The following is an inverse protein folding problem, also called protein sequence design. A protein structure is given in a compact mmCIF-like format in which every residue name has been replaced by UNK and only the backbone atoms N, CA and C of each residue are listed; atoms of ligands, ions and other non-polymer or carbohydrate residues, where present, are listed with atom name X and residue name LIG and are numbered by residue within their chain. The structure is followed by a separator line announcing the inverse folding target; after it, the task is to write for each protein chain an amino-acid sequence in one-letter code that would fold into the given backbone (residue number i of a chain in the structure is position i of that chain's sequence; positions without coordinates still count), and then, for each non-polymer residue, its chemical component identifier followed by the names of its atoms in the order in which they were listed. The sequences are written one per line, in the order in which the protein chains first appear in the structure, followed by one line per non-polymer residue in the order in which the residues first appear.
data_IF_823270126729
#
_entry.id   IF_823270126729
#
_cell.length_a   1.000
_cell.length_b   1.000
_cell.length_c   1.000
_cell.angle_alpha   90.00
_cell.angle_beta   90.00
_cell.angle_gamma   90.00
#
_symmetry.space_group_name_H-M   'P 1'
#
loop_
_entity.id
_entity.type
_entity.pdbx_description
1 polymer ?
#
# COMPACT_ATOMS: atom_id res chain seq x y z
N UNK A 1 -24.77 -40.88 20.46
CA UNK A 1 -25.92 -41.09 20.24
C UNK A 1 -26.40 -40.77 19.07
N UNK A 2 -26.46 -41.24 17.69
CA UNK A 2 -27.84 -42.15 17.24
C UNK A 2 -29.12 -41.03 16.91
N UNK A 3 -29.45 -41.01 16.25
CA UNK A 3 -29.97 -41.06 14.90
C UNK A 3 -30.56 -39.93 14.29
N UNK A 4 -30.84 -39.13 12.77
CA UNK A 4 -31.70 -40.53 12.20
C UNK A 4 -31.38 -39.80 10.67
N UNK A 5 -31.93 -40.20 9.70
CA UNK A 5 -32.05 -39.71 8.21
C UNK A 5 -33.44 -40.02 8.04
N UNK A 6 -34.07 -39.00 6.83
CA UNK A 6 -35.32 -39.87 6.36
C UNK A 6 -35.20 -39.41 4.77
N UNK A 7 -35.18 -40.56 4.07
CA UNK A 7 -35.15 -40.03 2.29
C UNK A 7 -36.47 -40.23 2.09
N UNK A 8 -37.30 -39.41 1.03
CA UNK A 8 -38.15 -39.97 0.39
C UNK A 8 -37.57 -39.72 -1.20
N UNK A 9 -37.91 -40.65 -1.93
CA UNK A 9 -37.94 -40.83 -3.93
C UNK A 9 -39.55 -40.87 -4.07
N UNK A 10 -39.70 -40.29 -5.14
CA UNK A 10 -40.97 -40.56 -6.04
C UNK A 10 -40.48 -39.98 -7.84
N UNK A 11 -40.57 -41.37 -8.29
CA UNK A 11 -40.37 -41.40 -10.21
C UNK A 11 -41.86 -41.00 -10.25
N UNK A 12 -41.94 -40.25 -11.95
CA UNK A 12 -42.70 -41.47 -12.84
C UNK A 12 -42.58 -40.52 -13.97
N UNK A 13 -42.37 -41.48 -15.20
CA UNK A 13 -42.56 -41.59 -16.33
C UNK A 13 -43.01 -39.81 -17.49
N UNK A 14 -42.28 -39.92 -18.43
CA UNK A 14 -43.17 -40.53 -20.01
C UNK A 14 -42.83 -38.79 -21.17
N UNK A 15 -42.94 -39.39 -22.21
CA UNK A 15 -43.19 -38.72 -22.89
C UNK A 15 -42.28 -38.36 -24.23
N UNK A 16 -42.39 -39.00 -25.27
CA UNK A 16 -41.69 -38.99 -26.29
C UNK A 16 -42.02 -38.27 -27.34
N UNK A 17 -41.92 -37.12 -27.91
CA UNK A 17 -42.57 -36.42 -29.18
C UNK A 17 -41.34 -35.57 -30.07
N UNK A 18 -41.26 -36.86 -31.40
CA UNK A 18 -40.02 -35.61 -32.27
C UNK A 18 -41.39 -34.80 -33.17
N UNK A 19 -40.97 -33.23 -33.44
CA UNK A 19 -41.28 -32.40 -34.82
C UNK A 19 -39.63 -31.73 -34.87
N UNK A 20 -40.09 -31.41 -36.25
CA UNK A 20 -38.84 -31.46 -37.07
C UNK A 20 -38.85 -30.16 -37.38
N UNK A 21 -38.05 -29.19 -38.02
CA UNK A 21 -37.46 -28.36 -39.25
C UNK A 21 -37.74 -27.05 -38.39
N UNK A 22 -36.25 -25.93 -38.58
CA UNK A 22 -35.62 -24.93 -39.27
C UNK A 22 -36.13 -23.85 -39.55
N UNK A 23 -35.60 -22.44 -39.93
CA UNK A 23 -33.77 -22.58 -39.88
C UNK A 23 -33.53 -20.98 -39.64
N UNK A 24 -32.31 -20.87 -39.77
CA UNK A 24 -31.45 -19.37 -39.56
C UNK A 24 -31.83 -18.26 -38.54
N UNK A 25 -30.95 -17.47 -37.98
CA UNK A 25 -30.34 -16.09 -37.70
C UNK A 25 -28.91 -16.04 -37.44
N UNK A 26 -28.52 -15.23 -38.27
CA UNK A 26 -27.17 -15.03 -37.71
C UNK A 26 -27.24 -14.12 -36.73
N UNK A 27 -26.24 -13.71 -35.92
CA UNK A 27 -26.08 -12.96 -35.29
C UNK A 27 -24.74 -12.87 -34.91
N UNK A 28 -23.30 -12.56 -35.64
CA UNK A 28 -22.07 -11.97 -35.48
C UNK A 28 -21.64 -11.72 -33.98
N UNK A 29 -20.66 -12.22 -32.97
CA UNK A 29 -20.46 -11.99 -32.14
C UNK A 29 -19.45 -10.64 -32.19
N UNK A 30 -20.40 -9.40 -31.59
CA UNK A 30 -19.95 -8.47 -31.18
C UNK A 30 -17.87 -8.57 -30.70
N UNK A 31 -17.26 -8.08 -31.84
CA UNK A 31 -16.02 -7.99 -31.43
C UNK A 31 -15.55 -6.74 -30.68
N UNK A 32 -15.90 -7.11 -28.95
CA UNK A 32 -15.23 -6.51 -28.11
C UNK A 32 -13.82 -5.99 -28.10
N UNK A 33 -13.55 -4.64 -28.80
CA UNK A 33 -12.39 -4.27 -29.04
C UNK A 33 -12.04 -4.20 -27.67
N UNK A 34 -11.47 -4.33 -26.60
CA UNK A 34 -11.42 -4.04 -25.01
C UNK A 34 -10.26 -3.54 -25.12
N UNK A 35 -9.94 -1.96 -26.00
CA UNK A 35 -9.36 -1.19 -25.67
C UNK A 35 -9.36 -0.78 -24.22
N UNK A 36 -8.70 -1.84 -23.62
CA UNK A 36 -7.95 -0.76 -22.18
C UNK A 36 -6.95 -0.29 -22.30
N UNK A 37 -7.18 1.05 -22.62
CA UNK A 37 -6.27 2.35 -22.74
C UNK A 37 -5.97 2.01 -21.04
N UNK A 38 -5.00 1.74 -20.80
CA UNK A 38 -4.46 1.61 -19.72
C UNK A 38 -3.99 3.01 -19.36
N UNK A 39 -4.84 3.86 -18.35
CA UNK A 39 -4.41 5.40 -18.09
C UNK A 39 -3.33 5.16 -16.73
N UNK A 40 -2.26 5.26 -17.41
CA UNK A 40 -1.11 5.50 -17.20
C UNK A 40 -0.97 6.95 -16.81
N UNK A 41 -1.41 7.46 -15.63
CA UNK A 41 -0.76 8.76 -15.57
C UNK A 41 0.76 8.86 -15.59
N UNK A 42 1.43 9.78 -16.44
CA UNK A 42 2.83 9.99 -16.39
C UNK A 42 3.15 11.03 -15.22
N UNK A 43 3.37 10.51 -13.96
CA UNK A 43 3.73 11.30 -12.76
C UNK A 43 5.05 11.74 -13.13
N UNK A 44 5.96 12.99 -13.85
CA UNK A 44 7.04 13.43 -13.83
C UNK A 44 7.61 12.37 -12.54
N UNK A 45 8.74 12.06 -13.22
CA UNK A 45 9.58 11.17 -12.34
C UNK A 45 10.37 11.96 -11.70
N UNK A 46 10.83 11.91 -10.33
CA UNK A 46 11.21 13.11 -9.34
C UNK A 46 12.51 12.21 -9.11
N UNK A 47 13.61 12.91 -9.66
CA UNK A 47 15.07 12.75 -9.41
C UNK A 47 15.07 11.63 -8.24
N UNK A 48 15.91 10.64 -8.43
CA UNK A 48 16.60 9.65 -7.20
C UNK A 48 14.98 8.87 -6.25
N UNK A 49 13.93 9.53 -6.64
CA UNK A 49 12.98 8.68 -5.73
C UNK A 49 12.72 7.11 -6.26
N UNK A 50 12.74 6.64 -4.79
CA UNK A 50 12.62 4.99 -4.68
C UNK A 50 11.33 4.54 -5.29
N UNK A 51 11.43 3.36 -6.01
CA UNK A 51 10.21 2.45 -5.70
C UNK A 51 9.63 1.81 -4.98
N UNK A 52 8.61 1.17 -4.49
CA UNK A 52 7.70 0.30 -3.73
C UNK A 52 9.00 -0.41 -3.34
N UNK A 53 9.49 -1.48 -3.60
CA UNK A 53 10.39 -2.37 -3.03
C UNK A 53 11.36 -1.71 -2.55
N UNK A 54 12.27 -0.85 -3.09
CA UNK A 54 13.27 -0.08 -2.45
C UNK A 54 13.23 0.28 -0.91
N UNK A 55 11.53 1.06 -0.99
CA UNK A 55 11.21 1.79 0.01
C UNK A 55 10.54 0.78 1.21
N UNK A 56 10.22 -0.46 0.68
CA UNK A 56 9.97 -1.49 1.29
C UNK A 56 10.88 -1.99 2.22
N UNK A 57 12.71 -2.31 1.81
CA UNK A 57 13.58 -2.87 1.84
C UNK A 57 14.46 -1.69 2.78
N UNK A 58 14.28 -0.86 2.62
CA UNK A 58 14.54 0.47 3.38
C UNK A 58 14.12 0.62 4.81
N UNK A 59 12.81 0.32 5.08
CA UNK A 59 11.69 0.12 6.50
C UNK A 59 11.50 -1.00 7.01
N UNK A 60 11.23 -2.18 6.21
CA UNK A 60 10.51 -2.83 6.64
C UNK A 60 11.65 -3.91 7.64
N UNK A 61 10.71 -4.04 8.93
CA UNK A 61 11.57 -4.61 10.16
C UNK A 61 12.54 -3.77 10.31
N UNK A 62 12.66 -2.35 10.33
CA UNK A 62 13.87 -1.77 10.72
C UNK A 62 13.50 -0.21 11.45
N UNK A 63 14.81 -0.28 12.35
CA UNK A 63 15.00 0.90 13.02
C UNK A 63 15.11 2.35 11.93
N UNK A 64 15.10 3.47 12.34
CA UNK A 64 15.21 4.67 11.52
C UNK A 64 15.47 5.57 12.42
N UNK A 65 16.21 6.18 11.85
CA UNK A 65 17.20 7.49 12.91
C UNK A 65 16.92 8.50 11.72
N UNK A 66 16.25 9.94 11.97
CA UNK A 66 15.98 11.07 11.49
C UNK A 66 15.74 12.27 12.27
N UNK A 67 15.33 13.03 11.31
CA UNK A 67 15.07 14.58 11.50
C UNK A 67 13.97 15.43 11.28
N UNK A 68 13.08 15.68 11.64
CA UNK A 68 12.03 16.42 10.78
C UNK A 68 12.03 17.93 10.47
N UNK A 69 12.43 18.38 9.61
CA UNK A 69 13.04 19.74 9.20
C UNK A 69 11.94 20.55 9.24
N UNK A 70 11.13 20.37 9.06
CA UNK A 70 9.84 21.42 9.05
C UNK A 70 9.34 21.71 11.04
N UNK A 71 9.29 20.59 11.85
CA UNK A 71 8.86 20.63 12.42
C UNK A 71 10.37 21.07 13.98
N UNK A 72 11.60 20.52 13.40
CA UNK A 72 12.97 20.94 14.20
C UNK A 72 12.76 20.07 15.20
N UNK A 73 12.64 18.35 14.85
CA UNK A 73 12.35 17.32 15.93
C UNK A 73 13.49 16.34 15.36
N UNK A 74 14.85 15.93 16.26
CA UNK A 74 14.63 14.23 15.83
C UNK A 74 13.99 13.12 16.03
N UNK A 75 14.18 12.25 15.34
CA UNK A 75 13.34 11.18 15.78
C UNK A 75 14.10 9.06 15.73
N UNK A 76 13.50 8.47 16.44
CA UNK A 76 13.66 7.29 16.40
C UNK A 76 12.52 6.57 15.81
N UNK A 77 12.15 6.04 14.88
CA UNK A 77 11.06 4.85 14.42
C UNK A 77 11.59 3.37 13.74
N UNK A 78 10.86 2.94 14.58
CA UNK A 78 10.49 1.10 14.07
C UNK A 78 9.58 0.84 13.61
N UNK A 79 9.31 0.62 12.30
CA UNK A 79 8.39 0.22 11.59
C UNK A 79 8.55 -1.35 11.65
N UNK A 80 7.23 -2.05 11.50
CA UNK A 80 7.19 -3.20 11.84
C UNK A 80 7.13 -4.37 10.51
N UNK A 81 6.89 -5.18 9.86
CA UNK A 81 6.37 -6.05 8.89
C UNK A 81 5.13 -6.37 8.93
N UNK A 82 4.16 -6.25 10.08
CA UNK A 82 3.13 -6.35 10.00
C UNK A 82 2.26 -4.76 10.02
N UNK A 83 2.83 -3.66 9.57
CA UNK A 83 2.32 -2.37 9.04
C UNK A 83 2.45 -1.28 10.17
N UNK A 84 2.91 -1.62 12.05
CA UNK A 84 2.90 -0.85 12.86
C UNK A 84 4.05 -0.40 12.93
N UNK A 85 4.22 1.24 13.54
CA UNK A 85 5.49 2.08 13.48
C UNK A 85 4.84 2.69 14.80
N UNK A 86 6.11 2.15 15.97
CA UNK A 86 6.81 3.41 16.81
C UNK A 86 7.65 4.08 16.93
N UNK A 87 7.42 5.15 17.41
CA UNK A 87 8.36 6.40 17.28
C UNK A 87 8.25 7.08 18.59
N UNK A 88 10.20 7.37 18.84
CA UNK A 88 10.58 8.60 20.03
C UNK A 88 11.08 9.55 19.37
N UNK A 89 9.94 10.54 19.37
CA UNK A 89 10.39 12.58 18.89
C UNK A 89 11.17 12.97 19.93
N UNK A 90 11.96 13.41 20.13
CA UNK A 90 13.09 14.52 20.70
C UNK A 90 13.12 15.96 20.28
N UNK A 91 12.72 16.95 21.43
CA UNK A 91 12.60 18.19 20.54
C UNK A 91 13.02 19.16 22.09
N UNK A 92 13.50 19.90 22.16
CA UNK A 92 14.69 20.65 23.47
C UNK A 92 14.81 20.15 24.53
N UNK A 93 15.00 18.90 24.44
CA UNK A 93 14.81 17.58 25.47
C UNK A 93 13.98 16.72 25.98
N UNK A 94 12.93 17.43 25.79
CA UNK A 94 11.80 16.84 25.79
C UNK A 94 11.50 15.75 25.16
N UNK A 95 11.18 14.07 25.57
CA UNK A 95 10.81 13.02 24.76
C UNK A 95 9.42 13.00 24.39
N UNK A 96 8.83 12.22 23.71
CA UNK A 96 6.99 11.65 23.22
C UNK A 96 7.31 10.53 22.19
N UNK A 97 6.71 9.66 22.67
CA UNK A 97 6.32 8.54 22.48
C UNK A 97 5.07 8.30 21.58
N UNK A 98 5.20 8.16 19.86
CA UNK A 98 4.17 7.82 19.02
C UNK A 98 3.83 6.45 18.83
N UNK A 99 2.78 6.27 17.81
CA UNK A 99 2.60 4.58 17.80
C UNK A 99 1.66 4.98 16.25
N UNK A 100 1.13 4.49 15.55
CA UNK A 100 0.76 4.08 14.15
C UNK A 100 0.61 3.01 13.29
N UNK A 101 0.48 3.42 12.23
CA UNK A 101 0.12 2.32 11.13
C UNK A 101 0.95 2.75 10.07
N UNK A 102 1.65 2.00 9.50
CA UNK A 102 2.55 2.79 8.20
C UNK A 102 2.67 1.20 7.21
N UNK A 103 2.86 1.95 5.95
CA UNK A 103 2.41 0.97 4.56
C UNK A 103 3.28 1.53 3.49
N UNK A 104 3.43 0.75 1.92
CA UNK A 104 3.83 1.23 0.97
C UNK A 104 2.91 1.28 -0.21
N UNK A 105 2.63 2.13 -0.82
CA UNK A 105 1.08 2.24 -1.78
C UNK A 105 2.19 1.82 -3.05
N UNK A 106 0.80 1.50 -4.16
CA UNK A 106 1.33 0.64 -5.50
C UNK A 106 1.89 2.66 -6.18
N UNK A 107 2.36 3.33 -5.63
CA UNK A 107 3.32 4.42 -6.37
C UNK A 107 4.69 4.77 -5.35
N UNK A 108 4.90 3.61 -4.93
CA UNK A 108 6.16 3.73 -4.00
C UNK A 108 5.95 5.14 -2.54
N UNK A 109 4.78 5.54 -2.45
CA UNK A 109 5.05 6.68 -1.47
C UNK A 109 5.37 5.87 -0.19
N UNK A 110 5.64 6.36 0.82
CA UNK A 110 5.82 5.82 2.37
C UNK A 110 4.68 6.44 2.96
N UNK A 111 3.58 5.64 3.07
CA UNK A 111 2.45 6.47 4.29
C UNK A 111 2.44 5.86 5.47
N UNK A 112 1.84 6.83 6.48
CA UNK A 112 2.01 6.63 7.58
C UNK A 112 -0.18 7.27 7.85
N UNK A 113 -0.05 7.02 9.40
CA UNK A 113 -1.16 7.05 10.06
C UNK A 113 -1.27 7.16 11.54
N UNK A 114 -0.25 8.03 12.30
CA UNK A 114 -0.75 8.15 13.72
C UNK A 114 -1.89 8.03 14.48
N UNK A 115 -2.27 7.35 15.57
CA UNK A 115 -3.04 7.55 16.15
C UNK A 115 -3.56 8.68 16.56
N UNK A 116 -4.74 8.65 16.23
CA UNK A 116 -6.08 10.17 16.28
C UNK A 116 -5.45 11.04 15.10
N UNK A 117 -4.87 10.64 14.14
CA UNK A 117 -4.54 11.35 13.13
C UNK A 117 -5.14 10.72 11.72
N UNK A 118 -5.42 11.80 10.71
CA UNK A 118 -5.14 11.64 9.10
C UNK A 118 -4.02 10.44 8.48
N UNK A 119 -4.06 9.79 7.70
CA UNK A 119 -2.83 9.69 6.94
C UNK A 119 -2.20 10.22 5.88
N UNK A 120 -0.79 10.37 5.99
CA UNK A 120 -0.30 10.97 4.86
C UNK A 120 0.72 10.01 4.57
N UNK A 121 0.64 9.90 3.16
CA UNK A 121 1.76 9.43 2.34
C UNK A 121 2.60 10.31 1.33
N UNK A 122 4.22 10.08 1.32
CA UNK A 122 5.22 11.13 1.63
C UNK A 122 6.13 9.87 0.29
N UNK A 123 7.05 10.84 -0.59
CA UNK A 123 7.92 10.47 -1.69
C UNK A 123 8.93 10.50 -0.54
N UNK A 124 9.79 8.84 -0.85
CA UNK A 124 11.09 8.62 -0.47
C UNK A 124 12.25 8.58 -1.24
N UNK A 125 13.32 9.54 -1.73
CA UNK A 125 14.14 10.27 -2.46
C UNK A 125 15.51 9.37 -2.04
N UNK A 126 16.70 9.42 -2.89
CA UNK A 126 17.56 8.99 -2.18
C UNK A 126 18.81 10.35 -3.14
N UNK A 127 19.12 11.36 -1.98
CA UNK A 127 20.07 12.34 -3.19
C UNK A 127 21.50 12.11 -2.46
N UNK A 128 22.56 12.06 -2.71
CA UNK A 128 23.85 11.60 -2.50
C UNK A 128 23.56 10.23 -1.93
N UNK A 129 24.42 10.82 -0.59
CA UNK A 129 24.42 9.43 0.26
C UNK A 129 22.80 9.34 1.75
N UNK A 130 22.54 10.02 1.06
CA UNK A 130 21.01 10.23 2.22
C UNK A 130 19.92 9.86 1.70
N UNK A 131 18.97 9.59 2.84
CA UNK A 131 17.79 9.34 2.09
C UNK A 131 16.65 10.32 2.65
N UNK A 132 15.95 11.12 1.82
CA UNK A 132 14.99 12.50 2.25
C UNK A 132 13.32 11.93 2.34
N UNK A 133 12.30 12.00 3.08
CA UNK A 133 10.83 12.09 2.50
C UNK A 133 10.96 13.61 2.28
N UNK A 134 10.05 13.51 1.31
CA UNK A 134 9.55 15.00 0.80
C UNK A 134 7.94 14.91 0.51
N UNK A 135 7.73 16.32 0.26
CA UNK A 135 6.04 16.13 -0.05
C UNK A 135 6.41 17.10 -1.41
N UNK A 136 5.71 17.17 -2.55
CA UNK A 136 5.88 17.40 -3.71
C UNK A 136 3.89 17.76 -4.23
N UNK A 137 4.07 19.13 -4.19
CA UNK A 137 2.84 19.94 -4.36
C UNK A 137 2.33 20.12 -5.96
N UNK A 138 1.25 19.82 -6.29
CA UNK A 138 0.61 19.69 -7.88
C UNK A 138 1.06 20.57 -8.32
N UNK A 139 1.94 22.04 -8.07
CA UNK A 139 2.21 22.62 -8.60
C UNK A 139 4.20 22.52 -9.30
N UNK A 140 4.40 21.10 -8.64
CA UNK A 140 5.84 20.27 -8.88
C UNK A 140 6.78 20.96 -7.73
N UNK A 141 6.40 21.78 -7.08
CA UNK A 141 7.21 22.12 -6.00
C UNK A 141 7.26 21.18 -4.64
N UNK A 142 8.83 20.97 -4.59
CA UNK A 142 9.27 19.87 -3.79
C UNK A 142 9.61 20.83 -2.20
N UNK A 143 9.52 20.09 -1.47
CA UNK A 143 9.52 20.45 0.03
C UNK A 143 10.38 18.95 0.95
N UNK A 144 11.42 18.91 1.17
CA UNK A 144 11.90 18.09 2.04
C UNK A 144 11.37 18.37 3.82
N UNK A 145 10.56 17.07 4.07
CA UNK A 145 9.70 16.96 5.45
C UNK A 145 11.23 16.24 6.33
N UNK A 146 11.94 15.23 5.79
CA UNK A 146 12.71 14.76 6.95
C UNK A 146 14.00 14.13 6.11
N UNK A 147 14.96 14.38 6.96
CA UNK A 147 16.54 13.55 6.48
C UNK A 147 16.35 12.16 7.32
N UNK A 148 16.65 10.94 6.61
CA UNK A 148 17.40 9.77 7.43
C UNK A 148 18.84 9.50 7.44
N UNK A 149 19.69 9.20 8.21
CA UNK A 149 21.23 8.86 7.94
C UNK A 149 20.98 7.30 8.95
N UNK A 150 20.19 6.60 9.54
CA UNK A 150 20.63 5.40 10.05
C UNK A 150 19.42 4.44 10.23
N UNK A 151 20.14 3.55 9.17
CA UNK A 151 19.16 2.14 8.97
C UNK A 151 19.46 1.05 10.12
N UNK A 152 18.79 0.04 11.03
CA UNK A 152 18.95 -0.95 11.86
C UNK A 152 18.43 -1.82 11.53
N UNK A 153 18.66 -3.32 11.94
CA UNK A 153 17.66 -4.16 11.73
C UNK A 153 16.74 -3.95 12.76
N UNK A 154 15.64 -4.55 12.85
CA UNK A 154 14.91 -4.89 14.26
C UNK A 154 14.66 -3.61 14.83
N UNK A 155 14.09 -3.92 16.48
CA UNK A 155 14.13 -2.74 16.69
C UNK A 155 15.45 -2.56 17.83
N UNK A 156 16.35 -1.73 17.51
CA UNK A 156 17.00 -1.06 17.28
C UNK A 156 17.14 -0.34 18.98
N UNK A 157 15.92 0.37 18.61
CA UNK A 157 16.04 0.99 19.87
C UNK A 157 14.93 1.21 21.10
N UNK A 158 14.60 -0.56 21.47
CA UNK A 158 13.48 -0.80 22.46
C UNK A 158 12.85 -0.18 22.38
N UNK A 159 11.43 0.28 20.93
CA UNK A 159 10.14 1.26 21.17
C UNK A 159 9.23 0.71 21.22
#
# INVERSE_FOLDING_TARGET
MKKNLTFVAGSLLGGLILVACQPDAIKNPKSGLSTQQSMAAQQATISGQLNHAEVLALFNDRSVEGRNLIKQFTFKAWYTDDGLVRQRVTKGGDSVRLHGWWHIDEQGRHCLKWSGRDEHCRIIIQEDDMYKKIYSSPNGEQTTISEFWKFADGNFYGL
#
